data_IF_003127165922
#
_entry.id   IF_003127165922
#
_cell.length_a   1.000
_cell.length_b   1.000
_cell.length_c   1.000
_cell.angle_alpha   90.00
_cell.angle_beta   90.00
_cell.angle_gamma   90.00
#
_symmetry.space_group_name_H-M   'P 1'
#
loop_
_entity.id
_entity.type
_entity.pdbx_description
1 polymer ?
#
# COMPACT_ATOMS: atom_id res chain seq x y z
N UNK A 1 76.22 -11.26 34.27
CA UNK A 1 74.41 -11.37 34.43
C UNK A 1 73.82 -10.71 33.35
N UNK A 2 72.87 -12.32 32.47
CA UNK A 2 72.60 -11.25 31.11
C UNK A 2 70.95 -11.13 31.39
N UNK A 3 70.44 -10.62 31.31
CA UNK A 3 69.04 -9.75 31.49
C UNK A 3 68.39 -11.03 30.09
N UNK A 4 67.57 -11.53 30.65
CA UNK A 4 66.89 -13.48 29.72
C UNK A 4 66.25 -12.17 28.71
N UNK A 5 65.66 -12.69 27.82
CA UNK A 5 64.86 -12.58 26.37
C UNK A 5 63.38 -12.00 26.80
N UNK A 6 62.74 -11.03 26.19
CA UNK A 6 61.25 -11.14 26.17
C UNK A 6 60.39 -12.06 25.95
N UNK A 7 59.80 -12.42 26.74
CA UNK A 7 58.52 -13.74 25.92
C UNK A 7 57.17 -12.64 25.12
N UNK A 8 57.60 -13.30 24.09
CA UNK A 8 56.41 -12.52 23.33
C UNK A 8 55.00 -13.61 23.47
N UNK A 9 53.98 -13.08 23.76
CA UNK A 9 52.69 -13.48 23.81
C UNK A 9 52.05 -13.42 22.10
N UNK A 10 51.74 -14.98 22.32
CA UNK A 10 50.77 -15.50 20.98
C UNK A 10 49.95 -14.92 20.34
N UNK A 11 49.29 -14.19 19.11
CA UNK A 11 48.08 -13.60 19.26
C UNK A 11 47.47 -14.91 19.21
N UNK A 12 45.83 -14.39 19.83
CA UNK A 12 44.69 -15.50 19.56
C UNK A 12 44.31 -15.94 18.34
N UNK A 13 44.37 -17.29 18.09
CA UNK A 13 43.68 -17.62 16.89
C UNK A 13 42.39 -16.89 16.03
N UNK A 14 41.89 -16.74 14.94
CA UNK A 14 41.01 -16.17 14.11
C UNK A 14 39.95 -16.91 14.56
N UNK A 15 38.76 -16.81 15.03
CA UNK A 15 37.50 -17.38 14.70
C UNK A 15 37.12 -18.07 13.66
N UNK A 16 37.05 -19.05 13.80
CA UNK A 16 36.41 -19.97 12.11
C UNK A 16 35.16 -19.43 12.09
N UNK A 17 34.59 -18.97 10.96
CA UNK A 17 33.24 -19.02 10.62
C UNK A 17 32.43 -20.18 10.96
N UNK A 18 31.25 -19.88 12.04
CA UNK A 18 30.58 -20.73 12.63
C UNK A 18 29.39 -21.22 12.05
N UNK A 19 29.17 -20.97 10.69
CA UNK A 19 28.21 -21.65 9.76
C UNK A 19 28.79 -21.95 8.37
N UNK A 20 29.02 -23.07 8.11
CA UNK A 20 29.43 -24.21 7.22
C UNK A 20 27.55 -24.23 6.45
N UNK A 21 27.34 -23.41 5.99
CA UNK A 21 26.40 -23.29 4.92
C UNK A 21 25.88 -22.05 4.28
N UNK A 22 25.58 -21.66 3.08
CA UNK A 22 25.15 -20.89 2.15
C UNK A 22 24.64 -19.58 3.29
N UNK A 23 24.65 -18.50 3.10
CA UNK A 23 24.89 -17.51 3.71
C UNK A 23 22.76 -17.27 2.93
N UNK A 24 21.67 -17.19 4.13
CA UNK A 24 20.63 -17.35 3.57
C UNK A 24 20.51 -15.69 3.04
N UNK A 25 20.69 -15.58 1.55
CA UNK A 25 20.24 -14.64 0.80
C UNK A 25 18.51 -14.61 1.11
N UNK A 26 18.34 -13.18 0.67
CA UNK A 26 16.97 -12.45 0.48
C UNK A 26 16.03 -13.52 -0.59
N UNK A 27 15.46 -14.08 0.56
CA UNK A 27 14.41 -15.48 -0.68
C UNK A 27 13.37 -14.33 -1.24
N UNK A 28 13.90 -13.21 -2.00
CA UNK A 28 12.71 -13.11 -3.11
C UNK A 28 12.05 -14.18 -4.14
N UNK A 29 11.23 -15.46 -3.66
CA UNK A 29 10.56 -16.34 -4.30
C UNK A 29 9.41 -15.25 -5.39
N UNK A 30 9.76 -15.87 -6.43
CA UNK A 30 9.78 -15.07 -7.89
C UNK A 30 7.70 -16.07 -7.62
N UNK A 31 6.75 -14.92 -7.99
CA UNK A 31 5.11 -15.59 -7.55
C UNK A 31 5.09 -16.62 -8.79
N UNK A 32 4.88 -17.87 -8.83
CA UNK A 32 4.34 -18.75 -9.89
C UNK A 32 3.50 -18.23 -10.61
N UNK A 33 2.44 -17.44 -10.29
CA UNK A 33 1.90 -16.80 -11.31
C UNK A 33 1.78 -15.19 -11.74
N UNK A 34 2.69 -14.98 -11.93
CA UNK A 34 3.06 -13.62 -12.07
C UNK A 34 2.03 -12.67 -13.09
N UNK A 35 2.26 -13.27 -14.24
CA UNK A 35 1.09 -12.73 -15.54
C UNK A 35 -0.48 -12.61 -14.87
N UNK A 36 -1.34 -13.50 -13.66
CA UNK A 36 -2.27 -13.45 -13.25
C UNK A 36 -2.34 -12.27 -12.40
N UNK A 37 -1.20 -12.20 -11.31
CA UNK A 37 -0.94 -10.86 -10.48
C UNK A 37 -0.99 -9.72 -11.39
N UNK A 38 -0.25 -9.47 -12.18
CA UNK A 38 -0.08 -8.25 -13.05
C UNK A 38 -1.33 -7.80 -13.68
N UNK A 39 -2.06 -9.24 -14.15
CA UNK A 39 -3.60 -8.72 -14.50
C UNK A 39 -4.70 -8.40 -13.48
N UNK A 40 -4.46 -8.94 -12.41
CA UNK A 40 -5.85 -8.34 -11.33
C UNK A 40 -5.65 -7.17 -10.81
N UNK A 41 -4.09 -7.07 -10.53
CA UNK A 41 -3.74 -5.49 -10.17
C UNK A 41 -3.92 -4.53 -11.09
N UNK A 42 -3.87 -5.06 -12.22
CA UNK A 42 -4.20 -4.08 -13.66
C UNK A 42 -5.88 -3.71 -13.52
N UNK A 43 -6.87 -4.44 -12.93
CA UNK A 43 -7.99 -4.68 -13.24
C UNK A 43 -8.50 -4.04 -12.03
N UNK A 44 -7.99 -3.89 -10.65
CA UNK A 44 -8.03 -3.57 -9.12
C UNK A 44 -8.22 -1.78 -9.49
N UNK A 45 -6.67 -1.35 -10.57
CA UNK A 45 -6.36 0.05 -10.57
C UNK A 45 -7.33 0.49 -11.56
N UNK A 46 -8.22 0.56 -12.49
CA UNK A 46 -9.23 0.57 -13.46
C UNK A 46 -10.68 0.72 -13.04
N UNK A 47 -10.64 -0.25 -12.03
CA UNK A 47 -12.11 -0.15 -11.18
C UNK A 47 -12.05 0.82 -10.35
N UNK A 48 -10.83 1.10 -9.58
CA UNK A 48 -10.96 1.97 -8.66
C UNK A 48 -10.78 3.28 -8.89
N UNK A 49 -10.29 3.38 -9.70
CA UNK A 49 -10.64 4.98 -10.51
C UNK A 49 -11.78 4.97 -11.72
N UNK A 50 -12.45 4.19 -12.32
CA UNK A 50 -13.67 4.34 -12.28
C UNK A 50 -14.82 4.31 -11.51
N UNK A 51 -14.64 3.64 -10.51
CA UNK A 51 -15.65 4.24 -9.15
C UNK A 51 -15.59 5.30 -8.68
N UNK A 52 -14.39 5.62 -8.42
CA UNK A 52 -14.37 7.39 -8.12
C UNK A 52 -14.40 8.43 -8.60
N UNK A 53 -14.23 8.04 -10.49
CA UNK A 53 -15.07 9.02 -11.13
C UNK A 53 -16.55 9.00 -11.41
N UNK A 54 -17.43 7.72 -11.18
CA UNK A 54 -18.37 7.81 -11.08
C UNK A 54 -18.80 8.29 -10.35
N UNK A 55 -18.54 8.27 -8.84
CA UNK A 55 -18.64 8.69 -7.74
C UNK A 55 -18.87 10.57 -7.54
N UNK A 56 -17.48 10.80 -8.00
CA UNK A 56 -17.71 12.55 -8.44
C UNK A 56 -18.18 12.67 -9.41
N UNK A 57 -18.94 12.10 -10.65
CA UNK A 57 -20.21 12.72 -11.45
C UNK A 57 -21.65 12.63 -10.65
N UNK A 58 -21.48 11.31 -9.60
CA UNK A 58 -23.05 11.22 -8.86
C UNK A 58 -22.90 12.79 -7.89
N UNK A 59 -21.45 12.91 -7.19
CA UNK A 59 -21.66 14.09 -6.13
C UNK A 59 -21.92 15.41 -6.75
N UNK A 60 -21.03 15.19 -8.04
CA UNK A 60 -21.28 16.74 -9.11
C UNK A 60 -22.53 16.94 -9.19
N UNK A 61 -23.62 15.66 -9.68
CA UNK A 61 -24.65 16.01 -9.86
C UNK A 61 -25.86 16.09 -8.96
N UNK A 62 -25.64 15.58 -7.86
CA UNK A 62 -26.32 15.79 -6.58
C UNK A 62 -26.23 17.21 -5.78
N UNK A 63 -24.60 17.51 -5.96
CA UNK A 63 -24.44 18.93 -5.26
C UNK A 63 -25.03 19.99 -6.51
N UNK A 64 -25.17 19.74 -7.67
CA UNK A 64 -25.84 20.85 -9.05
C UNK A 64 -27.21 20.66 -8.56
N UNK A 65 -27.77 19.35 -8.25
CA UNK A 65 -28.95 18.96 -7.62
C UNK A 65 -29.74 19.68 -6.43
N UNK A 66 -28.99 19.99 -5.29
CA UNK A 66 -28.96 20.78 -4.25
C UNK A 66 -28.33 22.24 -4.37
N UNK A 67 -28.26 22.67 -5.74
CA UNK A 67 -28.14 23.84 -6.13
C UNK A 67 -28.82 24.52 -6.93
N UNK A 68 -29.85 23.57 -7.08
CA UNK A 68 -31.33 23.66 -8.09
C UNK A 68 -31.91 24.38 -6.40
N UNK A 69 -32.07 25.46 -6.60
CA UNK A 69 -33.47 26.05 -5.39
C UNK A 69 -34.71 24.97 -6.16
N UNK A 70 -35.36 24.50 -5.71
CA UNK A 70 -36.97 23.38 -6.11
C UNK A 70 -36.45 21.68 -6.52
N UNK A 71 -35.57 20.99 -5.84
CA UNK A 71 -35.66 19.77 -5.96
C UNK A 71 -37.47 18.82 -6.26
N UNK A 72 -37.28 17.94 -6.53
CA UNK A 72 -38.93 17.34 -6.53
C UNK A 72 -39.30 17.06 -4.99
N UNK A 73 -38.25 17.08 -4.32
CA UNK A 73 -38.62 17.03 -2.98
C UNK A 73 -39.10 18.80 -2.08
N UNK A 74 -38.52 19.45 -2.59
CA UNK A 74 -38.85 21.02 -2.08
C UNK A 74 -39.98 21.09 -2.50
N UNK A 75 -40.59 21.01 -4.32
CA UNK A 75 -41.58 21.10 -4.67
C UNK A 75 -42.65 20.67 -3.72
N UNK A 76 -42.46 19.15 -3.67
CA UNK A 76 -43.57 18.11 -3.31
C UNK A 76 -43.70 18.83 -1.38
N UNK A 77 -42.46 19.84 -0.88
CA UNK A 77 -42.85 20.42 0.67
C UNK A 77 -43.76 20.95 0.53
N UNK A 78 -43.49 22.54 -0.66
CA UNK A 78 -43.88 23.84 -0.96
C UNK A 78 -45.03 23.11 -1.36
N UNK A 79 -46.00 22.37 -2.46
CA UNK A 79 -47.36 22.55 -2.46
C UNK A 79 -47.87 21.54 -1.70
N UNK A 80 -47.31 20.71 0.09
CA UNK A 80 -48.12 20.41 0.78
C UNK A 80 -48.14 21.35 1.81
N UNK A 81 -46.94 22.66 1.99
CA UNK A 81 -47.42 23.74 2.60
C UNK A 81 -48.39 24.78 2.05
N UNK A 82 -48.45 24.82 0.72
CA UNK A 82 -49.82 25.60 0.65
C UNK A 82 -51.27 24.92 0.03
N UNK A 83 -51.35 23.66 0.58
CA UNK A 83 -52.44 22.93 0.73
C UNK A 83 -53.02 23.05 2.44
N UNK A 84 -52.22 23.66 3.35
CA UNK A 84 -52.65 23.43 4.75
C UNK A 84 -53.11 25.62 4.78
#
# INVERSE_FOLDING_TARGET
MAQGAIKKTKAAPAKKPTTLGPKRGAKTIAPKKAKLIKQQKMVKKLTSGLTGKTERMLAEKAGHLELLKGTRKDKKTDKQAAKK
#
